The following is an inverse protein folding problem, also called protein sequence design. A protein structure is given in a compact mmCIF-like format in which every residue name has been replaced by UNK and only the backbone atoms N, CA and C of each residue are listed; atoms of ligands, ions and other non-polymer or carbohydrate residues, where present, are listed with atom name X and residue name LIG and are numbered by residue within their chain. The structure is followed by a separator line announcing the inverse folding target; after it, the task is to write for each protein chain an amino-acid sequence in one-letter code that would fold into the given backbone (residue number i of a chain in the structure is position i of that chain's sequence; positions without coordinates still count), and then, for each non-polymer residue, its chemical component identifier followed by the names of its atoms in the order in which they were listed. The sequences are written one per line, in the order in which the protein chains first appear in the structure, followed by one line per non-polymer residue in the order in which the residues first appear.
data_IF_741461758501
#
_entry.id   IF_741461758501
#
_cell.length_a   1.000
_cell.length_b   1.000
_cell.length_c   1.000
_cell.angle_alpha   90.00
_cell.angle_beta   90.00
_cell.angle_gamma   90.00
#
_symmetry.space_group_name_H-M   'P 1'
#
loop_
_entity.id
_entity.type
_entity.pdbx_description
1 polymer ?
#
# COMPACT_ATOMS: atom_id res chain seq x y z
N UNK A 1 -16.74 -20.89 13.34
CA UNK A 1 -16.80 -20.07 12.15
C UNK A 1 -15.53 -19.44 11.86
N UNK A 2 -15.31 -18.08 13.41
CA UNK A 2 -13.98 -18.15 13.18
C UNK A 2 -12.89 -18.42 13.00
N UNK A 3 -12.60 -19.88 13.39
CA UNK A 3 -11.60 -20.49 12.73
C UNK A 3 -11.32 -20.68 11.76
N UNK A 4 -12.54 -20.28 10.29
CA UNK A 4 -12.30 -20.39 9.41
C UNK A 4 -11.67 -18.90 8.56
N UNK A 5 -12.20 -17.93 9.37
CA UNK A 5 -12.34 -16.65 8.87
C UNK A 5 -10.68 -16.33 9.44
N UNK A 6 -10.34 -16.55 10.46
CA UNK A 6 -8.61 -16.53 10.51
C UNK A 6 -7.36 -17.82 9.71
N UNK A 7 -8.34 -18.29 9.46
CA UNK A 7 -7.83 -19.10 8.32
C UNK A 7 -7.55 -18.47 7.09
N UNK A 8 -8.77 -17.93 6.39
CA UNK A 8 -8.64 -17.00 5.43
C UNK A 8 -8.01 -15.87 5.76
N UNK A 9 -8.00 -15.21 6.30
CA UNK A 9 -7.31 -14.22 6.71
C UNK A 9 -5.80 -14.84 6.70
N UNK A 10 -5.10 -15.38 7.19
CA UNK A 10 -4.01 -15.77 7.17
C UNK A 10 -3.66 -16.19 5.77
N UNK A 11 -3.96 -16.77 4.94
CA UNK A 11 -4.08 -17.19 3.59
C UNK A 11 -3.83 -16.42 3.12
N UNK A 12 -4.69 -15.58 2.60
CA UNK A 12 -4.81 -14.39 2.00
C UNK A 12 -3.45 -13.43 2.42
N UNK A 13 -3.02 -13.17 3.53
CA UNK A 13 -1.66 -12.28 4.09
C UNK A 13 -0.21 -13.00 3.66
N UNK A 14 -0.25 -14.41 3.56
CA UNK A 14 0.58 -15.09 3.29
C UNK A 14 1.14 -15.14 1.70
N UNK A 15 -0.17 -14.74 1.03
CA UNK A 15 0.28 -15.20 -0.05
C UNK A 15 0.47 -13.79 -1.11
N UNK A 16 -0.12 -12.72 -0.04
CA UNK A 16 0.21 -11.48 -0.66
C UNK A 16 1.03 -10.58 0.21
N UNK A 17 1.45 -10.38 1.40
CA UNK A 17 2.54 -9.35 2.23
C UNK A 17 3.59 -9.71 1.75
N UNK A 18 4.68 -10.98 1.27
CA UNK A 18 6.51 -11.29 0.69
C UNK A 18 5.85 -9.68 -0.41
N UNK A 19 4.92 -10.16 -1.13
CA UNK A 19 5.16 -8.91 -2.39
C UNK A 19 4.50 -7.25 -1.89
N UNK A 20 4.81 -7.41 -0.73
CA UNK A 20 5.13 -5.54 -0.24
C UNK A 20 3.38 -5.56 -0.32
N UNK A 21 2.21 -5.77 0.12
CA UNK A 21 0.85 -5.76 0.40
C UNK A 21 0.79 -5.34 1.62
N UNK A 22 -0.53 -4.99 1.68
CA UNK A 22 -0.95 -5.37 3.19
C UNK A 22 -2.59 -5.43 2.73
N UNK A 23 -3.30 -6.52 3.90
CA UNK A 23 -4.45 -6.43 3.96
C UNK A 23 -5.09 -6.43 5.37
N UNK A 24 -6.53 -5.97 5.15
CA UNK A 24 -6.82 -5.50 5.97
C UNK A 24 -8.64 -5.87 6.03
N UNK A 25 -9.26 -6.57 7.21
CA UNK A 25 -10.53 -6.84 7.01
C UNK A 25 -11.55 -6.15 7.25
N UNK A 26 -12.77 -5.94 6.84
CA UNK A 26 -14.16 -5.25 7.01
C UNK A 26 -15.23 -6.07 6.44
N UNK A 27 -16.43 -5.95 7.30
CA UNK A 27 -17.76 -6.09 7.06
C UNK A 27 -18.10 -5.61 5.57
N UNK A 28 -18.81 -5.90 4.71
CA UNK A 28 -19.31 -4.82 3.91
C UNK A 28 -20.97 -3.94 3.94
N UNK A 29 -20.90 -4.14 5.07
CA UNK A 29 -22.45 -3.14 5.50
C UNK A 29 -21.40 -2.11 6.13
N UNK A 30 -19.95 -2.31 6.83
CA UNK A 30 -19.42 -1.00 7.11
C UNK A 30 -19.50 0.17 6.08
N UNK A 31 -19.00 -0.28 4.74
CA UNK A 31 -18.66 0.27 3.42
C UNK A 31 -20.11 0.94 2.68
N UNK A 32 -21.06 -0.40 3.05
CA UNK A 32 -22.50 0.30 2.34
C UNK A 32 -22.77 1.67 3.33
N UNK A 33 -22.72 1.16 4.38
CA UNK A 33 -23.71 2.06 5.55
C UNK A 33 -22.99 3.85 5.12
N UNK A 34 -22.06 4.05 4.89
CA UNK A 34 -21.79 5.51 4.12
C UNK A 34 -21.56 5.55 2.84
N UNK A 35 -22.38 5.13 2.33
CA UNK A 35 -22.10 5.17 0.50
C UNK A 35 -24.19 5.28 0.08
N UNK A 36 -24.10 6.20 -0.70
CA UNK A 36 -25.56 6.22 -1.49
C UNK A 36 -25.72 4.79 -2.16
N UNK A 37 -27.20 4.13 -2.57
CA UNK A 37 -27.11 2.91 -3.08
C UNK A 37 -26.82 2.93 -4.09
N UNK A 38 -26.20 3.97 -5.48
CA UNK A 38 -25.47 3.70 -6.26
C UNK A 38 -24.23 3.45 -6.34
N UNK A 39 -23.87 3.06 -5.26
CA UNK A 39 -21.95 2.54 -5.10
C UNK A 39 -22.06 1.76 -3.76
N UNK A 40 -23.43 0.79 -3.53
CA UNK A 40 -22.97 -0.25 -2.54
C UNK A 40 -22.76 -1.36 -3.19
N UNK A 41 -21.99 -2.18 -2.60
CA UNK A 41 -21.58 -3.77 -2.96
C UNK A 41 -22.57 -4.63 -2.83
N UNK A 42 -23.57 -5.04 -3.39
CA UNK A 42 -25.01 -6.15 -4.10
C UNK A 42 -24.26 -7.57 -3.01
N UNK A 43 -23.80 -7.48 -2.08
CA UNK A 43 -23.78 -8.24 -0.74
C UNK A 43 -24.45 -8.02 0.35
N UNK A 44 -24.56 -9.29 1.12
CA UNK A 44 -25.29 -9.22 2.58
C UNK A 44 -24.33 -8.36 3.64
N UNK A 45 -24.72 -7.47 4.25
CA UNK A 45 -23.78 -6.70 5.47
C UNK A 45 -22.76 -7.27 5.78
N UNK A 46 -23.03 -8.71 6.51
CA UNK A 46 -22.06 -9.32 7.42
C UNK A 46 -21.01 -9.91 6.13
N UNK A 47 -20.54 -10.03 4.77
CA UNK A 47 -19.38 -10.50 4.25
C UNK A 47 -18.39 -9.97 4.56
N UNK A 48 -18.06 -11.00 4.53
CA UNK A 48 -16.51 -10.53 4.93
C UNK A 48 -15.68 -10.10 3.55
N UNK A 49 -14.71 -8.71 3.76
CA UNK A 49 -14.32 -8.36 2.75
C UNK A 49 -12.47 -8.30 3.31
N UNK A 50 -11.54 -7.72 2.42
CA UNK A 50 -10.32 -7.30 2.39
C UNK A 50 -9.78 -6.14 1.63
N UNK A 51 -9.99 -5.06 2.31
CA UNK A 51 -8.88 -4.15 1.63
C UNK A 51 -7.65 -4.51 0.86
N UNK A 52 -7.19 -4.55 0.06
CA UNK A 52 -5.67 -4.52 -0.37
C UNK A 52 -4.74 -3.00 -0.83
N UNK A 53 -3.48 -3.10 0.02
CA UNK A 53 -2.81 -2.01 -0.23
C UNK A 53 -1.54 -2.35 -0.58
N UNK A 54 -0.84 -1.36 -1.25
CA UNK A 54 0.53 -1.49 -1.59
C UNK A 54 1.48 -0.27 -1.36
N UNK A 55 2.34 -1.17 -0.27
CA UNK A 55 3.72 -0.32 0.46
C UNK A 55 4.59 -0.22 -0.49
N UNK A 56 5.47 1.02 -0.24
CA UNK A 56 7.01 1.08 -1.00
C UNK A 56 7.35 -0.34 -1.75
N UNK A 57 7.59 -1.07 -0.57
CA UNK A 57 8.24 -3.04 -1.00
C UNK A 57 7.72 -2.98 -1.96
N UNK A 58 6.07 -3.23 -2.52
CA UNK A 58 5.67 -3.39 -3.38
C UNK A 58 6.37 -3.17 -5.40
N UNK A 59 6.76 -1.94 -5.24
CA UNK A 59 7.53 -2.12 -6.36
C UNK A 59 9.00 -3.03 -6.98
N UNK A 60 9.48 -3.24 -6.14
CA UNK A 60 10.95 -3.70 -5.57
C UNK A 60 10.58 -5.35 -5.66
N UNK A 61 9.66 -5.91 -4.55
CA UNK A 61 9.16 -7.04 -4.26
C UNK A 61 8.23 -7.81 -5.34
N UNK A 62 7.07 -7.23 -6.00
CA UNK A 62 6.16 -7.09 -6.70
C UNK A 62 6.61 -6.73 -8.92
N UNK A 63 6.20 -5.57 -8.64
CA UNK A 63 6.63 -5.05 -9.80
C UNK A 63 7.70 -5.39 -10.60
N UNK A 64 8.55 -5.11 -10.30
CA UNK A 64 9.98 -5.19 -11.17
C UNK A 64 10.16 -6.91 -11.46
N UNK A 65 10.24 -8.21 -10.56
CA UNK A 65 9.97 -9.30 -11.17
C UNK A 65 8.91 -9.74 -11.74
N UNK A 66 7.56 -8.89 -11.79
CA UNK A 66 6.95 -9.34 -12.36
C UNK A 66 7.43 -8.59 -13.89
N UNK A 67 7.73 -7.52 -14.42
CA UNK A 67 8.48 -7.28 -15.64
C UNK A 67 9.37 -7.56 -16.42
N UNK A 68 10.10 -8.50 -15.56
CA UNK A 68 11.22 -9.75 -16.01
C UNK A 68 10.48 -10.65 -16.50
N UNK A 69 9.58 -11.34 -16.05
CA UNK A 69 8.61 -12.64 -16.21
C UNK A 69 8.03 -12.65 -17.56
N UNK A 70 7.90 -11.81 -18.51
CA UNK A 70 7.13 -11.44 -19.62
C UNK A 70 5.92 -11.51 -20.23
N UNK A 71 4.85 -11.30 -18.68
CA UNK A 71 3.87 -11.46 -18.61
C UNK A 71 2.94 -9.97 -18.78
N UNK A 72 3.77 -9.31 -19.87
CA UNK A 72 2.84 -7.81 -20.17
C UNK A 72 2.75 -7.88 -21.17
N UNK A 73 0.95 -7.93 -21.45
CA UNK A 73 0.25 -7.49 -22.44
C UNK A 73 0.58 -5.93 -22.83
N UNK A 74 0.29 -5.45 -23.98
CA UNK A 74 0.81 -4.08 -24.97
C UNK A 74 -0.80 -3.54 -24.24
N UNK A 75 -0.40 -1.88 -23.78
CA UNK A 75 -1.28 -0.92 -24.00
C UNK A 75 -1.92 -1.07 -22.33
N UNK A 76 -1.87 -2.12 -21.63
CA UNK A 76 -2.20 -2.18 -20.36
C UNK A 76 -0.88 -1.36 -19.01
N UNK A 77 -1.53 -0.80 -18.44
CA UNK A 77 -0.40 0.01 -17.07
C UNK A 77 0.17 -1.55 -16.29
N UNK A 78 1.41 -1.18 -16.15
CA UNK A 78 2.33 -2.38 -15.83
C UNK A 78 1.60 -3.09 -14.18
N UNK A 79 1.47 -1.82 -13.81
CA UNK A 79 1.31 -1.84 -12.27
C UNK A 79 0.11 -2.25 -12.27
N UNK A 80 -1.09 -2.23 -12.74
CA UNK A 80 -2.56 -2.99 -12.96
C UNK A 80 -2.16 -4.19 -13.43
N UNK A 81 -1.20 -4.70 -14.05
CA UNK A 81 -1.12 -6.05 -15.06
C UNK A 81 -0.40 -6.77 -13.63
N UNK A 82 0.53 -6.06 -12.37
CA UNK A 82 1.24 -6.76 -11.67
C UNK A 82 0.30 -6.97 -10.77
N UNK A 83 -0.66 -6.41 -10.44
CA UNK A 83 -1.40 -6.29 -9.10
C UNK A 83 -2.76 -7.57 -8.97
N UNK A 84 -2.85 -7.37 -10.91
CA UNK A 84 -4.03 -8.04 -11.37
C UNK A 84 -3.13 -9.98 -11.11
N UNK A 85 -2.16 -10.31 -11.60
CA UNK A 85 -1.30 -10.97 -11.85
C UNK A 85 -1.50 -12.25 -10.02
N UNK A 86 -1.41 -11.08 -8.85
CA UNK A 86 -1.01 -11.33 -7.49
C UNK A 86 -2.47 -11.84 -7.07
N UNK A 87 -3.68 -11.11 -7.34
CA UNK A 87 -5.26 -11.57 -7.39
C UNK A 87 -5.25 -12.54 -7.92
N UNK A 88 -4.69 -12.92 -9.23
CA UNK A 88 -5.05 -14.14 -10.18
C UNK A 88 -4.24 -15.54 -9.30
N UNK A 89 -3.11 -15.43 -8.68
CA UNK A 89 -2.21 -16.48 -8.11
C UNK A 89 -3.33 -16.55 -6.54
N UNK A 90 -3.65 -15.31 -5.84
CA UNK A 90 -4.15 -15.83 -4.49
C UNK A 90 -5.56 -16.69 -5.34
N UNK A 91 -6.46 -16.15 -6.19
CA UNK A 91 -8.00 -16.97 -6.29
C UNK A 91 -6.90 -19.00 -6.53
N UNK A 92 -5.31 -18.91 -7.13
CA UNK A 92 -5.59 -20.41 -7.34
C UNK A 92 -4.91 -20.61 -6.43
N UNK A 93 -4.97 -20.26 -5.18
CA UNK A 93 -3.66 -20.66 -3.89
C UNK A 93 -5.61 -20.98 -3.10
N UNK A 94 -6.27 -20.09 -3.24
CA UNK A 94 -7.99 -20.64 -2.70
C UNK A 94 -9.20 -21.36 -3.47
N UNK A 95 -8.93 -22.50 -4.32
CA UNK A 95 -9.91 -22.95 -5.10
C UNK A 95 -11.30 -23.15 -4.78
N UNK A 96 -11.17 -23.85 -3.37
CA UNK A 96 -12.27 -24.08 -2.52
C UNK A 96 -13.73 -22.85 -2.08
N UNK A 97 -12.69 -21.35 -2.47
CA UNK A 97 -13.56 -20.15 -1.96
C UNK A 97 -13.52 -19.39 -3.18
N UNK A 98 -15.08 -19.34 -2.93
CA UNK A 98 -15.73 -18.34 -3.87
C UNK A 98 -14.77 -16.75 -3.67
N UNK A 99 -14.46 -16.10 -4.39
CA UNK A 99 -13.53 -14.87 -4.17
C UNK A 99 -13.63 -14.16 -5.60
N UNK A 100 -14.59 -12.94 -5.10
CA UNK A 100 -14.77 -11.49 -6.42
C UNK A 100 -13.44 -10.44 -5.82
N UNK A 101 -13.09 -9.68 -6.81
CA UNK A 101 -12.06 -8.83 -6.78
C UNK A 101 -12.77 -7.67 -7.14
N UNK A 102 -12.56 -6.67 -6.86
CA UNK A 102 -12.65 -5.10 -7.79
C UNK A 102 -11.49 -4.15 -7.31
N UNK A 103 -10.77 -3.85 -7.92
CA UNK A 103 -9.63 -2.97 -7.96
C UNK A 103 -9.63 -1.60 -8.23
N UNK A 104 -8.87 -1.02 -7.98
CA UNK A 104 -9.01 0.54 -7.55
C UNK A 104 -8.86 1.60 -8.97
N UNK A 105 -8.78 0.57 -10.26
CA UNK A 105 -9.01 1.10 -11.22
C UNK A 105 -10.36 0.59 -12.02
N UNK A 106 -11.34 -0.72 -12.06
CA UNK A 106 -12.35 -0.73 -12.07
C UNK A 106 -13.03 0.17 -12.46
N UNK A 107 -13.86 0.42 -13.38
CA UNK A 107 -14.71 1.18 -13.66
C UNK A 107 -16.02 0.24 -14.46
N UNK A 108 -17.22 1.00 -13.75
CA UNK A 108 -18.39 0.94 -15.04
C UNK A 108 -18.76 1.27 -16.52
N UNK A 109 -19.32 0.76 -17.21
CA UNK A 109 -19.67 1.58 -18.64
C UNK A 109 -19.91 2.68 -18.81
N UNK A 110 -20.22 3.20 -17.27
CA UNK A 110 -20.58 5.05 -17.19
C UNK A 110 -19.45 5.80 -16.83
N UNK A 111 -18.31 4.94 -16.67
CA UNK A 111 -17.10 5.63 -16.10
C UNK A 111 -16.99 6.06 -14.60
N UNK A 112 -18.38 5.48 -13.80
CA UNK A 112 -18.51 5.52 -12.50
C UNK A 112 -17.14 4.51 -11.92
N UNK A 113 -16.28 4.76 -10.40
CA UNK A 113 -15.84 3.57 -10.11
C UNK A 113 -16.62 2.80 -9.59
N UNK A 114 -16.23 1.14 -9.54
CA UNK A 114 -16.42 0.14 -9.20
C UNK A 114 -16.46 -0.02 -7.85
N UNK A 115 -15.31 0.63 -7.32
CA UNK A 115 -15.13 0.65 -5.78
C UNK A 115 -14.69 2.27 -5.40
N UNK A 116 -15.53 2.40 -4.00
CA UNK A 116 -14.59 4.03 -3.56
C UNK A 116 -13.80 3.33 -2.54
N UNK A 117 -12.12 2.88 -3.28
CA UNK A 117 -11.15 2.49 -2.49
C UNK A 117 -10.74 3.37 -1.69
N UNK A 118 -11.02 4.68 -0.55
CA UNK A 118 -10.77 5.39 0.17
C UNK A 118 -11.58 5.44 1.18
N UNK A 119 -12.79 4.54 0.74
CA UNK A 119 -13.86 4.77 1.83
C UNK A 119 -13.84 3.32 2.32
N UNK A 120 -13.24 2.32 1.14
CA UNK A 120 -12.87 1.08 1.77
C UNK A 120 -11.62 0.34 2.92
N UNK A 121 -10.82 1.69 2.53
CA UNK A 121 -9.44 1.26 3.73
C UNK A 121 -9.72 2.37 5.04
N UNK A 122 -10.97 3.39 4.92
CA UNK A 122 -10.99 3.94 6.43
C UNK A 122 -12.03 2.78 6.89
N UNK A 123 -13.20 2.40 6.79
CA UNK A 123 -13.51 1.45 7.20
C UNK A 123 -13.06 0.06 7.61
N UNK A 124 -11.92 -0.31 6.80
CA UNK A 124 -10.99 -1.67 7.10
C UNK A 124 -10.04 -0.86 8.24
N UNK A 125 -9.86 -0.14 9.08
CA UNK A 125 -9.13 0.68 10.00
C UNK A 125 -7.76 0.96 9.49
N UNK A 126 -7.42 0.79 7.93
CA UNK A 126 -6.34 0.68 7.65
C UNK A 126 -5.72 1.99 7.40
N UNK A 127 -6.37 3.12 6.97
CA UNK A 127 -5.81 4.24 6.57
C UNK A 127 -7.26 5.52 7.15
N UNK A 128 -6.89 6.62 8.22
CA UNK A 128 -7.66 7.59 8.08
C UNK A 128 -7.85 8.54 6.40
N UNK A 129 -9.05 7.99 6.45
CA UNK A 129 -9.60 9.71 5.22
C UNK A 129 -10.20 10.48 5.53
N UNK A 130 -9.08 11.67 5.26
CA UNK A 130 -9.34 12.71 5.57
C UNK A 130 -10.25 13.27 3.98
N UNK A 131 -11.23 14.30 4.58
CA UNK A 131 -12.35 14.86 3.81
C UNK A 131 -12.62 15.96 3.99
N UNK A 132 -13.50 17.06 2.76
CA UNK A 132 -13.75 18.25 2.85
C UNK A 132 -14.57 18.38 4.67
N UNK A 133 -15.07 17.45 4.44
CA UNK A 133 -15.85 17.51 5.70
C UNK A 133 -15.44 17.38 7.22
N UNK A 134 -14.03 17.13 7.16
CA UNK A 134 -13.48 17.06 7.94
C UNK A 134 -12.44 17.76 8.69
N UNK A 135 -12.96 19.48 7.77
CA UNK A 135 -12.74 20.81 8.15
C UNK A 135 -13.62 21.92 8.43
N UNK A 136 -13.77 22.32 9.57
CA UNK A 136 -14.76 22.99 9.87
C UNK A 136 -14.43 24.50 9.30
N UNK A 137 -15.25 25.11 8.76
CA UNK A 137 -15.30 26.31 8.12
C UNK A 137 -14.33 26.27 7.22
N UNK A 138 -14.08 25.69 6.31
CA UNK A 138 -12.89 25.59 5.26
C UNK A 138 -12.94 26.72 4.14
N UNK A 139 -11.54 26.99 3.83
CA UNK A 139 -11.24 27.92 3.13
C UNK A 139 -11.09 28.25 1.54
N UNK A 140 -12.11 26.84 1.35
CA UNK A 140 -11.94 26.58 -0.07
C UNK A 140 -13.09 27.05 -1.43
N UNK A 141 -14.45 27.72 -0.50
CA UNK A 141 -15.26 28.07 -0.66
C UNK A 141 -16.28 27.07 -1.58
N UNK A 142 -16.42 27.42 -3.37
CA UNK A 142 -17.09 26.44 -4.18
C UNK A 142 -15.73 25.49 -4.88
N UNK A 143 -14.65 25.52 -4.63
CA UNK A 143 -14.06 24.67 -4.95
C UNK A 143 -14.04 22.91 -4.30
N UNK A 144 -13.90 22.33 -5.72
CA UNK A 144 -14.20 20.77 -5.50
C UNK A 144 -12.93 20.21 -4.59
N UNK A 145 -12.79 19.80 -3.33
CA UNK A 145 -11.66 18.90 -2.72
C UNK A 145 -11.86 17.63 -2.57
N UNK A 146 -10.74 16.87 -3.49
CA UNK A 146 -10.78 15.11 -3.48
C UNK A 146 -10.08 15.50 -1.91
N UNK A 147 -10.61 14.37 -1.40
CA UNK A 147 -10.31 13.48 -0.11
C UNK A 147 -8.98 12.88 -0.44
N UNK A 148 -8.12 12.23 1.03
CA UNK A 148 -7.09 11.69 0.71
C UNK A 148 -6.90 10.73 2.02
N UNK A 149 -6.30 9.72 2.27
CA UNK A 149 -6.06 8.78 2.97
C UNK A 149 -4.64 8.57 2.86
N UNK A 150 -4.75 8.67 4.65
CA UNK A 150 -3.25 8.99 5.27
C UNK A 150 -3.28 7.58 6.24
N UNK A 151 -2.02 6.83 5.65
CA UNK A 151 -1.68 5.51 6.57
C UNK A 151 -0.76 6.18 7.68
N UNK A 152 -0.99 5.30 8.68
CA UNK A 152 -0.20 5.58 10.28
C UNK A 152 1.07 5.48 10.08
N UNK A 153 1.76 4.29 9.22
CA UNK A 153 3.25 3.79 8.91
C UNK A 153 3.82 4.46 8.01
N UNK A 154 3.13 4.78 6.81
CA UNK A 154 3.67 5.32 5.45
C UNK A 154 3.35 6.91 5.02
N UNK A 155 2.41 7.39 5.88
CA UNK A 155 1.62 8.69 5.51
C UNK A 155 0.88 8.45 3.89
N UNK A 156 1.24 9.22 3.42
CA UNK A 156 0.50 8.93 1.93
C UNK A 156 1.81 7.63 0.90
N UNK A 157 2.81 7.46 1.26
CA UNK A 157 3.74 6.37 0.84
C UNK A 157 3.20 5.50 0.15
N UNK A 158 1.64 5.36 -0.39
CA UNK A 158 0.95 3.83 -0.77
C UNK A 158 0.18 4.24 -1.58
N UNK A 159 -0.28 3.12 -2.44
CA UNK A 159 -1.56 3.05 -2.67
C UNK A 159 -2.93 1.77 -2.49
N UNK A 160 -3.91 2.29 -3.13
CA UNK A 160 -5.53 1.34 -2.08
C UNK A 160 -5.20 0.24 -4.09
N UNK A 161 -5.30 -0.78 -3.97
CA UNK A 161 -5.38 -1.41 -4.81
C UNK A 161 -6.35 -2.14 -5.27
N UNK A 162 -7.40 -1.95 -4.49
CA UNK A 162 -8.76 -2.88 -4.32
C UNK A 162 -9.36 -3.49 -3.38
N UNK A 163 -10.01 -4.35 -3.36
CA UNK A 163 -10.76 -5.28 -2.30
C UNK A 163 -10.89 -6.91 -2.93
N UNK A 164 -11.08 -7.91 -2.16
CA UNK A 164 -10.78 -8.95 -2.28
C UNK A 164 -12.39 -9.16 -1.43
N UNK A 165 -13.35 -9.78 -1.74
CA UNK A 165 -14.65 -9.96 -1.67
C UNK A 165 -15.17 -11.22 -1.45
N UNK A 166 -15.48 -12.25 -0.16
CA UNK A 166 -15.98 -13.55 0.18
C UNK A 166 -17.44 -13.54 0.35
N UNK A 167 -17.94 -14.21 -0.84
CA UNK A 167 -19.21 -14.26 -0.78
C UNK A 167 -19.74 -15.82 -0.77
N UNK A 168 -20.96 -15.31 1.02
CA UNK A 168 -20.95 -16.77 1.50
C UNK A 168 -19.84 -16.90 2.66
N UNK A 169 -19.38 -16.00 3.35
CA UNK A 169 -18.35 -16.31 4.13
C UNK A 169 -18.65 -14.67 5.07
N UNK A 170 -19.79 -15.13 6.13
CA UNK A 170 -20.13 -13.97 7.06
C UNK A 170 -19.81 -13.99 8.01
N UNK A 171 -19.50 -12.67 8.50
CA UNK A 171 -18.76 -12.38 9.94
C UNK A 171 -19.55 -10.93 10.45
N UNK A 172 -20.19 -11.65 11.52
CA UNK A 172 -21.34 -10.12 11.98
C UNK A 172 -20.46 -9.92 12.88
N UNK A 173 -19.69 -10.94 13.51
CA UNK A 173 -18.95 -10.53 14.83
C UNK A 173 -17.77 -9.67 14.66
N UNK A 174 -17.40 -9.41 13.81
CA UNK A 174 -15.98 -9.03 13.18
C UNK A 174 -16.07 -7.44 14.33
N UNK A 175 -15.09 -7.36 14.71
CA UNK A 175 -15.24 -6.25 15.62
C UNK A 175 -14.31 -5.08 14.58
N UNK A 176 -15.40 -3.74 14.52
CA UNK A 176 -14.50 -2.41 14.12
C UNK A 176 -13.66 -2.38 14.82
N UNK A 177 -12.50 -1.87 13.64
CA UNK A 177 -11.50 -1.19 13.93
C UNK A 177 -11.28 0.21 13.30
N UNK A 178 -11.24 1.50 13.90
CA UNK A 178 -11.55 2.68 13.56
C UNK A 178 -9.95 3.29 12.87
N UNK A 179 -9.68 3.49 11.95
CA UNK A 179 -8.07 3.80 11.52
C UNK A 179 -8.08 5.10 12.68
N UNK A 180 -6.73 4.86 12.71
CA UNK A 180 -5.65 6.40 13.44
C UNK A 180 -6.33 7.45 12.75
N UNK A 181 -6.63 8.21 13.46
CA UNK A 181 -6.34 10.24 13.45
C UNK A 181 -5.30 10.13 13.26
N UNK A 182 -4.13 10.10 12.60
CA UNK A 182 -2.86 10.75 12.47
C UNK A 182 -2.79 11.89 12.11
N UNK A 183 -3.76 12.71 11.62
CA UNK A 183 -3.73 14.36 11.09
C UNK A 183 -5.20 14.97 11.91
N UNK A 184 -4.84 15.13 13.38
CA UNK A 184 -6.05 15.53 13.90
C UNK A 184 -6.19 16.88 13.95
N UNK A 185 -5.11 17.85 13.66
CA UNK A 185 -5.62 19.34 13.61
C UNK A 185 -6.17 19.94 12.59
N UNK A 186 -7.38 20.79 12.92
CA UNK A 186 -7.55 21.54 11.66
C UNK A 186 -6.59 22.05 10.28
N UNK A 187 -5.61 22.90 11.15
CA UNK A 187 -4.31 23.34 10.29
C UNK A 187 -4.10 22.35 9.45
N UNK A 188 -3.61 20.96 10.00
CA UNK A 188 -2.71 19.81 9.41
C UNK A 188 -3.77 19.36 8.58
N UNK A 189 -5.01 19.01 8.94
CA UNK A 189 -5.93 18.83 7.74
C UNK A 189 -5.97 20.03 6.65
N UNK A 190 -6.08 20.66 6.45
CA UNK A 190 -6.42 22.09 5.81
C UNK A 190 -4.71 21.50 5.42
N UNK A 191 -3.62 22.33 5.49
CA UNK A 191 -2.56 22.16 4.79
C UNK A 191 -2.79 20.40 3.53
N UNK A 192 -2.66 19.14 4.29
CA UNK A 192 -3.15 18.36 3.65
C UNK A 192 -3.54 18.52 2.45
N UNK A 193 -4.94 18.41 2.54
CA UNK A 193 -6.21 18.36 1.44
C UNK A 193 -5.67 19.54 0.82
N UNK A 194 -4.78 20.73 1.23
CA UNK A 194 -3.94 21.60 -0.36
C UNK A 194 -3.25 20.83 -0.91
N UNK A 195 -1.79 20.61 -0.15
CA UNK A 195 -0.87 19.74 -0.95
C UNK A 195 -1.23 18.26 -1.65
N UNK A 196 -2.05 17.87 -0.95
CA UNK A 196 -3.22 16.61 -2.35
C UNK A 196 -3.74 17.30 -3.19
N UNK A 197 -4.41 18.19 -3.05
CA UNK A 197 -5.55 18.73 -4.63
C UNK A 197 -4.42 19.26 -5.35
N UNK A 198 -3.53 20.71 -4.91
CA UNK A 198 -2.99 21.55 -5.55
C UNK A 198 -0.89 21.24 -6.46
N UNK A 199 -0.68 20.65 -4.78
CA UNK A 199 0.86 20.35 -4.87
C UNK A 199 0.89 19.11 -5.06
N UNK A 200 0.37 17.57 -5.81
CA UNK A 200 0.56 16.20 -5.73
C UNK A 200 1.57 15.74 -6.13
N UNK A 201 2.22 16.50 -6.88
CA UNK A 201 3.35 16.24 -7.94
C UNK A 201 4.74 16.84 -7.13
N UNK A 202 4.91 17.27 -6.39
CA UNK A 202 6.04 17.42 -5.71
C UNK A 202 6.24 15.98 -4.20
N UNK A 203 4.92 15.65 -4.47
CA UNK A 203 4.98 14.59 -3.26
C UNK A 203 5.28 14.91 -2.03
N UNK A 204 4.96 16.24 -0.95
CA UNK A 204 5.06 16.89 -0.41
C UNK A 204 3.66 15.90 0.79
N UNK A 205 2.77 16.46 0.36
CA UNK A 205 1.02 15.80 1.31
C UNK A 205 1.09 14.37 1.29
N UNK A 206 2.36 13.40 1.25
CA UNK A 206 3.09 11.99 1.34
C UNK A 206 3.55 12.45 2.78
N UNK A 207 4.04 13.51 3.52
CA UNK A 207 4.78 13.35 4.64
C UNK A 207 4.38 14.19 5.92
N UNK A 208 2.95 14.18 5.41
CA UNK A 208 2.06 15.06 6.62
C UNK A 208 2.56 14.13 8.01
N UNK A 209 2.78 12.97 8.28
CA UNK A 209 3.47 12.37 9.31
C UNK A 209 4.86 11.75 8.79
N UNK A 210 5.25 11.36 9.57
CA UNK A 210 6.54 10.68 9.77
C UNK A 210 6.45 8.99 9.10
N UNK A 211 7.19 8.89 7.53
CA UNK A 211 6.85 7.69 7.32
C UNK A 211 8.02 6.90 7.75
N UNK A 212 7.60 5.61 8.20
CA UNK A 212 8.87 4.52 8.01
C UNK A 212 9.67 4.03 7.19
N UNK A 213 8.58 4.10 5.81
CA UNK A 213 9.30 4.30 4.49
C UNK A 213 8.86 5.27 3.20
N UNK A 214 9.85 5.43 2.75
CA UNK A 214 8.97 6.27 1.43
C UNK A 214 9.44 5.22 0.25
N UNK A 215 8.78 5.91 -0.93
CA UNK A 215 9.23 5.47 -2.10
C UNK A 215 10.88 5.99 -2.58
N UNK A 216 11.20 4.98 -3.31
CA UNK A 216 12.82 5.04 -3.51
C UNK A 216 12.80 6.39 -4.76
N UNK A 217 13.88 6.61 -4.94
CA UNK A 217 13.78 8.01 -6.48
C UNK A 217 13.65 7.04 -7.65
N UNK A 218 13.99 5.84 -7.73
CA UNK A 218 13.39 5.38 -8.55
C UNK A 218 11.84 4.93 -8.94
N UNK A 219 11.48 4.76 -7.96
CA UNK A 219 9.59 4.11 -7.89
C UNK A 219 9.13 5.70 -8.07
N UNK A 220 9.64 6.82 -7.36
CA UNK A 220 9.16 8.20 -7.96
C UNK A 220 9.38 8.55 -8.96
N UNK A 221 10.73 8.47 -9.97
CA UNK A 221 11.13 8.25 -11.40
C UNK A 221 9.90 7.68 -12.54
N UNK A 222 9.71 6.06 -11.67
CA UNK A 222 8.62 5.45 -12.49
C UNK A 222 7.51 5.76 -12.67
N UNK A 223 6.56 6.58 -11.03
CA UNK A 223 5.51 6.84 -10.77
C UNK A 223 5.16 8.53 -11.30
N UNK A 224 6.26 9.38 -11.52
CA UNK A 224 6.80 10.31 -12.30
C UNK A 224 6.18 10.49 -13.73
N UNK A 225 7.00 9.16 -14.15
CA UNK A 225 6.46 9.07 -15.65
C UNK A 225 5.29 8.44 -16.07
N UNK A 226 4.82 9.84 -17.04
CA UNK A 226 3.40 9.57 -17.69
C UNK A 226 3.37 7.67 -18.24
N UNK A 227 2.23 6.94 -18.04
CA UNK A 227 1.84 5.17 -18.01
C UNK A 227 2.08 5.40 -19.73
N UNK A 228 2.00 6.12 -20.82
CA UNK A 228 2.41 5.60 -21.88
C UNK A 228 3.98 5.35 -22.13
N UNK A 229 4.77 6.11 -21.37
CA UNK A 229 6.30 6.11 -21.54
C UNK A 229 6.81 4.93 -20.25
N UNK A 230 6.17 4.53 -19.82
CA UNK A 230 6.42 3.71 -18.50
C UNK A 230 6.99 1.98 -19.20
N UNK A 231 6.69 1.52 -19.99
CA UNK A 231 7.59 0.65 -20.94
C UNK A 231 8.62 0.93 -21.49
N UNK A 232 9.21 2.05 -21.91
CA UNK A 232 10.14 2.67 -22.34
C UNK A 232 11.00 2.53 -21.37
N UNK A 233 11.01 3.57 -20.53
CA UNK A 233 11.89 3.56 -19.41
C UNK A 233 12.33 2.39 -18.70
N UNK A 234 11.82 1.65 -18.30
CA UNK A 234 11.76 -0.29 -18.08
C UNK A 234 12.69 -0.61 -19.28
N UNK A 235 12.52 -0.56 -20.85
CA UNK A 235 13.54 -0.97 -21.58
C UNK A 235 14.98 -0.36 -21.29
N UNK A 236 14.83 0.97 -21.39
CA UNK A 236 15.93 2.03 -21.20
C UNK A 236 16.78 1.10 -19.83
N UNK A 237 16.25 1.01 -18.90
CA UNK A 237 16.62 0.50 -17.53
C UNK A 237 17.57 -0.78 -17.88
N UNK A 238 17.06 -1.69 -18.76
CA UNK A 238 17.64 -2.94 -19.24
C UNK A 238 18.27 -3.10 -19.76
N UNK A 239 18.61 -2.08 -20.90
CA UNK A 239 19.47 -2.27 -22.08
C UNK A 239 21.14 -1.44 -21.25
N UNK A 240 20.95 -0.62 -20.14
CA UNK A 240 21.72 -0.06 -19.88
C UNK A 240 23.16 -1.27 -19.61
N UNK A 241 24.14 -1.82 -20.09
CA UNK A 241 24.90 -2.48 -19.88
C UNK A 241 25.39 -2.06 -18.09
N UNK A 242 25.42 -2.90 -17.47
CA UNK A 242 26.28 -3.12 -15.76
C UNK A 242 27.87 -2.60 -16.00
N UNK A 243 28.06 -1.98 -15.77
CA UNK A 243 29.55 -1.27 -16.28
C UNK A 243 30.20 -2.20 -15.41
N UNK A 244 30.93 -3.23 -15.66
CA UNK A 244 31.86 -4.80 -15.32
C UNK A 244 32.95 -3.20 -14.69
N UNK A 245 33.21 -1.93 -14.39
CA UNK A 245 34.26 -1.36 -14.51
C UNK A 245 33.66 0.08 -13.04
N UNK A 246 32.63 -0.01 -12.65
CA UNK A 246 32.07 0.62 -11.76
C UNK A 246 32.23 0.47 -10.52
N UNK A 247 33.13 0.54 -9.84
CA UNK A 247 33.02 0.29 -8.74
C UNK A 247 32.05 0.67 -7.68
N UNK A 248 31.23 -0.27 -6.86
CA UNK A 248 30.28 -0.07 -5.72
C UNK A 248 31.17 1.16 -4.87
N UNK A 249 30.24 1.93 -4.99
CA UNK A 249 30.79 3.42 -4.06
C UNK A 249 30.47 2.74 -2.73
N UNK A 250 31.16 1.84 -1.95
CA UNK A 250 30.85 1.84 -0.71
C UNK A 250 30.35 3.39 0.06
N UNK A 251 29.76 4.02 0.66
CA UNK A 251 30.03 5.08 1.22
C UNK A 251 30.84 5.19 2.71
N UNK A 252 31.62 6.20 2.75
CA UNK A 252 32.71 6.18 3.84
C UNK A 252 31.75 6.05 4.95
N UNK A 253 32.45 4.52 5.78
CA UNK A 253 32.07 4.39 7.16
C UNK A 253 32.46 6.07 7.90
N UNK A 254 31.81 6.79 8.55
CA UNK A 254 31.84 7.63 9.19
C UNK A 254 33.22 7.71 9.90
N UNK A 255 34.39 8.11 9.65
CA UNK A 255 35.44 8.36 10.60
C UNK A 255 35.29 8.62 12.04
N UNK A 256 35.25 7.94 12.57
CA UNK A 256 35.45 8.00 14.78
C UNK A 256 36.79 9.30 14.62
N UNK A 257 36.44 10.28 14.96
CA UNK A 257 37.69 11.13 15.21
C UNK A 257 38.52 10.42 16.23
N UNK A 258 39.96 10.64 15.86
CA UNK A 258 41.19 10.25 16.40
C UNK A 258 41.73 10.66 17.93
N UNK A 259 40.81 11.61 18.71
CA UNK A 259 40.64 12.26 19.36
C UNK A 259 39.92 12.70 20.58
N UNK A 260 40.23 11.11 21.30
CA UNK A 260 39.46 11.16 22.73
C UNK A 260 40.94 10.05 23.60
N UNK A 261 41.53 10.50 24.39
CA UNK A 261 42.55 9.55 25.28
C UNK A 261 41.59 9.68 26.66
N UNK A 262 41.47 8.03 26.83
CA UNK A 262 40.95 7.80 28.11
C UNK A 262 40.38 6.30 28.36
N UNK A 263 41.45 5.65 28.77
CA UNK A 263 41.41 4.21 29.72
C UNK A 263 40.20 3.60 29.17
N UNK A 264 40.00 2.44 28.77
CA UNK A 264 40.05 1.07 29.70
C UNK A 264 40.23 -0.57 29.29
N UNK A 265 41.20 -1.18 29.39
CA UNK A 265 41.54 -2.15 30.18
C UNK A 265 40.92 -3.51 29.28
N UNK A 266 42.04 -4.21 28.57
CA UNK A 266 41.39 -5.53 28.62
C UNK A 266 41.95 -6.47 29.32
N UNK A 267 41.39 -7.51 29.39
CA UNK A 267 41.12 -8.81 28.34
C UNK A 267 40.42 -9.65 28.52
N UNK A 268 40.04 -10.66 27.27
CA UNK A 268 40.15 -11.88 27.72
C UNK A 268 39.69 -13.09 26.72
N UNK A 269 40.06 -13.46 26.09
CA UNK A 269 39.95 -14.75 24.94
C UNK A 269 40.14 -15.59 26.17
N UNK A 270 38.51 -16.68 25.97
CA UNK A 270 38.58 -18.33 25.85
C UNK A 270 37.73 -18.29 25.40
N UNK A 271 38.38 -20.07 24.24
CA UNK A 271 37.34 -21.32 24.01
C UNK A 271 37.27 -22.05 24.13
N UNK A 272 36.80 -23.31 24.44
CA UNK A 272 35.67 -23.66 23.32
C UNK A 272 35.07 -24.69 24.05
N UNK A 273 33.41 -25.08 23.92
CA UNK A 273 32.71 -25.94 24.11
C UNK A 273 33.32 -27.27 23.82
N UNK A 274 33.09 -28.19 25.27
CA UNK A 274 32.60 -30.22 24.57
C UNK A 274 31.94 -30.16 25.02
N UNK A 275 31.59 -31.40 23.64
CA UNK A 275 29.77 -32.20 23.67
C UNK A 275 29.81 -33.41 24.87
N UNK A 276 28.83 -33.42 25.38
CA UNK A 276 28.46 -34.70 25.38
C UNK A 276 27.53 -35.19 26.93
N UNK A 277 26.63 -34.93 27.23
CA UNK A 277 25.82 -36.25 27.72
C UNK A 277 24.14 -36.07 27.32
#
# INVERSE_FOLDING_TARGET
MESRVVELERRIRTALEPFGFEVHPFQVGWYNALLPPAFQLPLPGPTLAFVVLSTPAMFDRALKPFLQSAHLQPLKDPVDQCVAYHFTQLQKNLPEQKIDFITDYDMHPNRRPKLLAQTAAHVAGAAYYYRRQDVGSDPWGNKKIAGVCIHPRYGGWFAIRGVVLLPGVEVPDLPPLAPPDCVPTQEGRIALLESFNFHWKDWTYRDVVVPVERYSEEQKTYFSTPPAQRLHLLRLLQDTPLDPHKPLEVQPKETVDPNWGGHLVAPRIFAPVPQGT
#
